data_IF_342741373591
#
_entry.id   IF_342741373591
#
_cell.length_a   1.000
_cell.length_b   1.000
_cell.length_c   1.000
_cell.angle_alpha   90.00
_cell.angle_beta   90.00
_cell.angle_gamma   90.00
#
_symmetry.space_group_name_H-M   'P 1'
#
loop_
_entity.id
_entity.type
_entity.pdbx_description
1 polymer ?
#
# COMPACT_ATOMS: atom_id res chain seq x y z
N UNK A 1 39.95 12.53 -66.53
CA UNK A 1 39.25 12.97 -65.72
C UNK A 1 38.93 12.04 -64.51
N UNK A 2 39.63 11.28 -63.71
CA UNK A 2 39.27 10.29 -62.55
C UNK A 2 38.52 10.63 -61.25
N UNK A 3 37.49 10.00 -61.15
CA UNK A 3 36.70 10.84 -59.89
C UNK A 3 36.94 9.27 -59.04
N UNK A 4 37.27 9.80 -58.03
CA UNK A 4 37.77 9.11 -57.16
C UNK A 4 36.61 8.47 -56.23
N UNK A 5 36.13 7.84 -55.83
CA UNK A 5 34.93 7.26 -55.37
C UNK A 5 35.70 6.62 -53.65
N UNK A 6 35.76 8.08 -52.75
CA UNK A 6 36.22 7.55 -51.01
C UNK A 6 35.13 6.81 -50.70
N UNK A 7 35.34 5.25 -50.69
CA UNK A 7 34.80 4.06 -49.65
C UNK A 7 35.44 4.74 -48.19
N UNK A 8 33.98 5.29 -47.91
CA UNK A 8 34.02 5.58 -46.09
C UNK A 8 33.94 4.06 -45.40
N UNK A 9 35.32 2.97 -44.71
CA UNK A 9 35.31 2.18 -44.53
C UNK A 9 34.56 2.86 -42.63
N UNK A 10 33.27 2.38 -42.72
CA UNK A 10 32.93 2.60 -41.43
C UNK A 10 33.33 1.71 -40.61
N UNK A 11 34.30 1.87 -39.48
CA UNK A 11 34.82 0.97 -38.45
C UNK A 11 33.71 0.35 -37.61
N UNK A 12 32.98 -0.63 -37.97
CA UNK A 12 32.40 -1.10 -37.10
C UNK A 12 32.95 -1.58 -35.51
N UNK A 13 32.99 -0.41 -34.74
CA UNK A 13 33.16 -1.05 -33.61
C UNK A 13 32.83 -2.36 -32.75
N UNK A 14 33.05 -3.40 -33.07
CA UNK A 14 32.68 -4.65 -32.80
C UNK A 14 33.08 -4.11 -30.69
N UNK A 15 31.87 -3.88 -30.60
CA UNK A 15 31.20 -3.98 -28.90
C UNK A 15 31.92 -5.87 -28.56
N UNK A 16 32.89 -6.30 -28.50
CA UNK A 16 32.85 -7.73 -28.39
C UNK A 16 32.23 -7.63 -26.85
N UNK A 17 30.93 -8.24 -26.91
CA UNK A 17 30.27 -9.07 -25.71
C UNK A 17 30.83 -9.54 -24.91
N UNK A 18 32.02 -9.00 -24.61
CA UNK A 18 32.56 -9.31 -23.27
C UNK A 18 31.61 -10.87 -22.02
N UNK A 19 31.25 -11.91 -22.59
CA UNK A 19 30.82 -12.49 -21.81
C UNK A 19 31.51 -12.64 -20.92
N UNK A 20 31.33 -12.63 -19.42
CA UNK A 20 32.24 -13.52 -18.27
C UNK A 20 31.85 -15.01 -18.27
N UNK A 21 32.71 -15.91 -17.32
CA UNK A 21 32.55 -16.84 -17.05
C UNK A 21 31.32 -17.82 -16.60
N UNK A 22 30.19 -16.70 -16.19
CA UNK A 22 28.87 -17.49 -15.91
C UNK A 22 28.07 -16.95 -17.06
N UNK A 23 28.56 -16.35 -18.21
CA UNK A 23 27.33 -16.42 -19.12
C UNK A 23 26.48 -14.53 -19.05
N UNK A 24 27.32 -13.84 -18.26
CA UNK A 24 26.58 -12.57 -17.68
C UNK A 24 27.58 -11.25 -18.81
N UNK A 25 26.38 -10.55 -19.46
CA UNK A 25 27.25 -9.33 -20.76
C UNK A 25 27.63 -8.16 -19.49
N UNK A 26 29.00 -8.20 -19.80
CA UNK A 26 29.98 -7.64 -18.78
C UNK A 26 29.97 -6.02 -19.50
N UNK A 27 29.15 -5.12 -18.93
CA UNK A 27 28.74 -3.42 -19.31
C UNK A 27 30.43 -3.05 -18.42
N UNK A 28 31.20 -1.92 -19.18
CA UNK A 28 31.66 -0.87 -18.86
C UNK A 28 31.12 -0.58 -17.64
N UNK A 29 31.71 -0.30 -16.67
CA UNK A 29 30.90 0.61 -15.55
C UNK A 29 31.59 1.92 -15.25
N UNK A 30 32.30 2.35 -16.62
CA UNK A 30 32.66 3.22 -16.69
C UNK A 30 32.30 3.98 -17.61
N UNK A 31 31.11 5.28 -17.93
CA UNK A 31 30.83 5.81 -19.05
C UNK A 31 31.41 7.52 -17.96
N UNK A 32 31.73 8.09 -19.47
CA UNK A 32 31.83 9.64 -18.74
C UNK A 32 30.19 10.44 -18.86
N UNK A 33 30.17 10.84 -17.44
CA UNK A 33 28.88 11.70 -17.47
C UNK A 33 29.27 13.04 -17.10
N UNK A 34 30.04 13.69 -17.75
CA UNK A 34 30.39 14.89 -17.67
C UNK A 34 29.66 15.46 -18.11
N UNK A 35 29.52 15.37 -19.64
CA UNK A 35 28.40 16.23 -20.71
C UNK A 35 26.83 15.93 -20.06
N UNK A 36 26.05 16.79 -20.50
CA UNK A 36 25.05 16.80 -20.37
C UNK A 36 24.13 15.32 -21.17
N UNK A 37 24.16 15.18 -22.09
CA UNK A 37 23.49 14.74 -22.82
C UNK A 37 23.92 13.12 -22.38
N UNK A 38 24.90 12.71 -22.05
CA UNK A 38 25.64 11.62 -21.37
C UNK A 38 24.12 11.65 -20.36
N UNK A 39 24.19 12.54 -19.25
CA UNK A 39 23.75 12.46 -18.00
C UNK A 39 22.17 12.21 -18.42
N UNK A 40 21.87 12.95 -19.37
CA UNK A 40 20.20 12.02 -20.08
C UNK A 40 20.03 11.41 -20.43
N UNK A 41 20.60 10.56 -20.94
CA UNK A 41 20.75 9.24 -21.63
C UNK A 41 20.81 8.21 -20.61
N UNK A 42 22.12 8.27 -19.62
CA UNK A 42 22.08 7.69 -18.61
C UNK A 42 20.71 7.29 -17.52
N UNK A 43 19.93 9.08 -17.02
CA UNK A 43 19.05 8.72 -16.67
C UNK A 43 17.64 8.45 -17.31
N UNK A 44 17.59 8.11 -18.34
CA UNK A 44 16.46 7.80 -19.33
C UNK A 44 16.57 5.89 -19.34
N UNK A 45 17.96 5.63 -19.20
CA UNK A 45 18.18 4.07 -19.53
C UNK A 45 17.55 3.48 -17.95
N UNK A 46 18.11 3.96 -16.72
CA UNK A 46 18.07 4.09 -15.49
C UNK A 46 16.76 4.12 -14.92
N UNK A 47 15.90 4.70 -15.46
CA UNK A 47 14.69 5.39 -14.82
C UNK A 47 13.63 3.94 -15.68
N UNK A 48 13.86 3.80 -17.05
CA UNK A 48 13.01 2.84 -17.82
C UNK A 48 13.22 1.28 -16.99
N UNK A 49 14.31 0.86 -16.66
CA UNK A 49 14.50 0.09 -16.27
C UNK A 49 13.98 -0.23 -14.57
N UNK A 50 14.29 0.64 -13.75
CA UNK A 50 14.00 1.10 -12.51
C UNK A 50 12.59 1.19 -12.66
N UNK A 51 11.78 1.65 -13.71
CA UNK A 51 10.28 1.49 -13.24
C UNK A 51 9.37 0.17 -13.62
N UNK A 52 10.19 -0.74 -14.65
CA UNK A 52 9.81 -2.05 -14.62
C UNK A 52 10.01 -2.85 -13.62
N UNK A 53 11.32 -2.63 -12.87
CA UNK A 53 11.27 -3.13 -11.89
C UNK A 53 10.30 -3.22 -10.41
N UNK A 54 9.82 -1.91 -10.25
CA UNK A 54 9.14 -1.00 -9.35
C UNK A 54 7.72 -2.16 -9.32
N UNK A 55 7.17 -2.09 -11.16
CA UNK A 55 6.26 -2.89 -11.20
C UNK A 55 6.16 -4.35 -10.95
N UNK A 56 7.53 -4.99 -10.52
CA UNK A 56 7.57 -6.64 -10.39
C UNK A 56 8.05 -7.23 -11.16
N UNK A 57 8.32 -6.76 -12.54
CA UNK A 57 9.23 -7.54 -14.03
C UNK A 57 10.52 -7.64 -13.55
N UNK A 58 10.99 -9.05 -13.76
CA UNK A 58 12.08 -9.58 -13.45
C UNK A 58 12.90 -8.70 -14.73
N UNK A 59 13.67 -8.48 -14.76
CA UNK A 59 15.01 -7.20 -16.09
C UNK A 59 15.57 -8.49 -16.31
N UNK A 60 15.73 -9.14 -17.76
CA UNK A 60 16.86 -10.14 -18.20
C UNK A 60 17.52 -8.86 -18.62
N UNK A 61 18.66 -9.00 -18.29
CA UNK A 61 20.03 -7.88 -18.76
C UNK A 61 20.30 -7.96 -19.90
N UNK A 62 20.70 -9.63 -20.40
CA UNK A 62 20.80 -9.58 -21.79
C UNK A 62 19.57 -8.97 -22.86
N UNK A 63 18.83 -8.90 -22.76
CA UNK A 63 17.27 -8.90 -23.64
C UNK A 63 17.77 -7.17 -23.76
N UNK A 64 17.14 -6.78 -22.44
CA UNK A 64 17.50 -5.64 -21.95
C UNK A 64 18.62 -4.44 -23.14
N UNK A 65 19.94 -5.03 -22.81
CA UNK A 65 20.81 -4.62 -23.51
C UNK A 65 21.10 -4.55 -25.28
N UNK A 66 20.22 -6.15 -25.64
CA UNK A 66 20.15 -5.72 -26.72
C UNK A 66 18.98 -4.90 -27.64
N UNK A 67 17.92 -4.44 -26.82
CA UNK A 67 17.37 -4.28 -27.53
C UNK A 67 17.45 -2.58 -27.47
N UNK A 68 18.94 -1.99 -26.63
CA UNK A 68 19.20 -1.02 -26.39
C UNK A 68 20.26 -0.83 -27.73
N UNK A 69 21.36 -1.58 -28.00
CA UNK A 69 21.59 -1.99 -29.19
C UNK A 69 21.01 -1.71 -30.32
N UNK A 70 20.41 -2.61 -30.48
CA UNK A 70 19.39 -2.29 -31.72
C UNK A 70 18.55 -0.92 -31.99
N UNK A 71 18.38 -0.47 -30.92
CA UNK A 71 17.94 1.10 -31.19
C UNK A 71 18.77 2.06 -31.58
N UNK A 72 19.77 1.65 -30.85
CA UNK A 72 21.16 2.63 -30.98
C UNK A 72 21.64 2.37 -32.55
N UNK A 73 21.74 1.26 -33.20
CA UNK A 73 22.16 0.69 -34.87
C UNK A 73 21.23 1.24 -36.01
N UNK A 74 19.52 1.55 -34.92
CA UNK A 74 18.96 2.11 -35.81
C UNK A 74 18.40 1.09 -36.97
N UNK A 75 18.08 -0.39 -35.72
CA UNK A 75 18.36 -1.71 -36.79
C UNK A 75 16.69 -2.22 -36.23
N UNK A 76 15.96 -2.82 -37.14
CA UNK A 76 14.53 -3.24 -36.66
C UNK A 76 14.30 -4.04 -35.52
N UNK A 77 13.07 -3.67 -34.25
CA UNK A 77 13.33 -4.65 -33.14
C UNK A 77 13.17 -5.87 -33.35
N UNK A 78 13.97 -7.06 -32.70
CA UNK A 78 13.72 -8.28 -32.88
C UNK A 78 12.90 -9.09 -32.37
N UNK A 79 12.20 -8.11 -31.33
CA UNK A 79 10.24 -7.84 -30.91
C UNK A 79 9.38 -7.70 -31.96
N UNK A 80 8.19 -8.15 -32.41
CA UNK A 80 6.95 -7.32 -32.85
C UNK A 80 6.45 -6.55 -31.99
N UNK A 81 5.75 -5.61 -32.30
CA UNK A 81 4.79 -4.88 -31.21
C UNK A 81 3.39 -5.72 -31.19
N UNK A 82 2.97 -6.52 -32.09
CA UNK A 82 1.92 -7.21 -30.94
C UNK A 82 2.63 -9.21 -30.06
N UNK A 83 3.51 -9.11 -30.69
CA UNK A 83 4.05 -10.22 -29.63
C UNK A 83 4.68 -9.56 -28.43
N UNK A 84 5.05 -8.44 -28.62
CA UNK A 84 5.24 -7.80 -27.05
C UNK A 84 3.94 -7.20 -26.23
N UNK A 85 2.67 -7.32 -27.10
CA UNK A 85 1.60 -6.72 -26.26
C UNK A 85 1.34 -7.84 -25.71
N UNK A 86 1.38 -9.24 -26.45
CA UNK A 86 0.63 -10.64 -25.74
C UNK A 86 1.57 -11.27 -25.17
N UNK A 87 3.06 -10.60 -24.58
CA UNK A 87 3.67 -10.97 -23.47
C UNK A 87 3.78 -10.04 -22.68
N UNK A 88 3.35 -8.77 -22.26
CA UNK A 88 2.82 -7.91 -21.36
C UNK A 88 1.71 -8.49 -20.70
N UNK A 89 0.53 -8.83 -21.61
CA UNK A 89 -0.83 -9.47 -21.62
C UNK A 89 -0.47 -10.53 -20.18
N UNK A 90 0.25 -11.63 -20.81
CA UNK A 90 0.64 -13.27 -20.29
C UNK A 90 1.10 -12.82 -18.74
N UNK A 91 2.29 -11.65 -18.71
CA UNK A 91 2.84 -11.19 -17.14
C UNK A 91 2.12 -10.37 -16.47
N UNK A 92 1.10 -9.54 -17.30
CA UNK A 92 -0.25 -8.69 -16.03
C UNK A 92 -1.06 -9.57 -15.38
N UNK A 93 -1.44 -10.87 -16.73
CA UNK A 93 -2.40 -11.92 -15.74
C UNK A 93 -1.70 -12.85 -14.78
N UNK A 94 -0.95 -13.13 -14.99
CA UNK A 94 0.28 -14.34 -14.18
C UNK A 94 0.56 -13.52 -12.61
N UNK A 95 0.66 -11.77 -12.88
CA UNK A 95 1.09 -10.83 -12.04
C UNK A 95 -0.29 -10.90 -10.97
N UNK A 96 -1.69 -10.47 -11.56
CA UNK A 96 -2.96 -10.22 -10.84
C UNK A 96 -2.88 -11.98 -10.36
N UNK A 97 -2.86 -12.95 -10.75
CA UNK A 97 -3.36 -14.63 -10.16
C UNK A 97 -2.23 -14.77 -8.81
N UNK A 98 -1.11 -14.32 -9.19
CA UNK A 98 -0.22 -14.30 -7.36
C UNK A 98 -0.41 -13.10 -6.85
N UNK A 99 -0.77 -11.88 -6.98
CA UNK A 99 -1.43 -11.00 -6.18
C UNK A 99 -2.87 -11.47 -5.51
N UNK A 100 -3.62 -12.19 -6.26
CA UNK A 100 -4.98 -12.83 -5.89
C UNK A 100 -4.49 -13.57 -4.89
N UNK A 101 -3.68 -14.72 -4.94
CA UNK A 101 -3.69 -15.96 -3.97
C UNK A 101 -2.68 -15.40 -2.96
N UNK A 102 -1.96 -14.40 -2.88
CA UNK A 102 -0.87 -13.64 -1.74
C UNK A 102 -2.21 -13.15 -0.92
N UNK A 103 -3.31 -12.05 -1.27
CA UNK A 103 -4.48 -11.57 -0.81
C UNK A 103 -5.10 -12.26 -0.13
N UNK A 104 -5.79 -13.80 -0.89
CA UNK A 104 -6.56 -14.43 -0.09
C UNK A 104 -5.78 -15.01 0.94
N UNK A 105 -4.59 -15.15 0.63
CA UNK A 105 -4.09 -16.21 1.83
C UNK A 105 -4.13 -15.50 3.02
N UNK A 106 -3.20 -13.93 2.82
CA UNK A 106 -3.62 -13.19 3.97
C UNK A 106 -4.47 -12.72 4.69
N UNK A 107 -6.04 -12.71 3.98
CA UNK A 107 -7.03 -12.87 4.36
C UNK A 107 -7.26 -14.03 5.04
N UNK A 108 -7.45 -15.04 4.79
CA UNK A 108 -7.45 -16.27 5.53
C UNK A 108 -6.50 -16.31 6.64
N UNK A 109 -5.39 -16.25 6.69
CA UNK A 109 -4.42 -16.44 7.98
C UNK A 109 -5.32 -15.26 8.87
N UNK A 110 -5.32 -13.90 8.40
CA UNK A 110 -5.82 -12.73 9.42
C UNK A 110 -7.16 -13.30 10.09
N UNK A 111 -7.91 -13.60 9.39
CA UNK A 111 -9.31 -13.73 9.69
C UNK A 111 -9.41 -15.41 10.78
N UNK A 112 -8.61 -16.20 10.79
CA UNK A 112 -7.80 -17.30 11.69
C UNK A 112 -7.52 -17.01 13.25
N UNK A 113 -6.59 -16.25 12.96
CA UNK A 113 -5.51 -15.37 13.85
C UNK A 113 -6.55 -14.06 14.55
N UNK A 114 -7.71 -13.62 13.68
CA UNK A 114 -8.77 -12.82 14.47
C UNK A 114 -9.57 -13.49 15.25
N UNK A 115 -10.27 -14.32 14.58
CA UNK A 115 -11.30 -15.34 15.51
C UNK A 115 -10.04 -15.93 16.59
N UNK A 116 -9.08 -16.47 16.55
CA UNK A 116 -8.73 -16.78 17.69
C UNK A 116 -8.30 -15.69 18.93
N UNK A 117 -8.00 -14.76 18.56
CA UNK A 117 -8.39 -13.41 19.76
C UNK A 117 -9.06 -13.01 20.20
N UNK A 118 -10.14 -12.74 19.37
CA UNK A 118 -11.49 -12.78 19.86
C UNK A 118 -12.23 -13.66 20.76
N UNK A 119 -11.50 -15.03 20.67
CA UNK A 119 -12.59 -15.90 21.26
C UNK A 119 -11.43 -15.97 22.81
N UNK A 120 -10.35 -16.10 22.97
CA UNK A 120 -9.23 -15.41 24.13
C UNK A 120 -10.05 -14.20 24.46
N UNK A 121 -9.76 -13.39 23.86
CA UNK A 121 -10.44 -12.11 24.77
C UNK A 121 -12.07 -12.18 25.10
N UNK A 122 -13.26 -13.29 24.48
CA UNK A 122 -14.24 -13.57 25.14
C UNK A 122 -14.09 -14.39 26.80
N UNK A 123 -12.78 -14.67 26.84
CA UNK A 123 -12.13 -15.38 28.82
C UNK A 123 -12.05 -14.72 29.23
N UNK A 124 -11.35 -13.53 28.82
CA UNK A 124 -10.88 -12.47 29.97
C UNK A 124 -12.07 -11.41 30.76
N UNK A 125 -11.85 -11.92 32.41
CA UNK A 125 -13.13 -11.15 32.68
C UNK A 125 -12.53 -9.22 32.45
N UNK A 126 -13.70 -8.98 32.67
CA UNK A 126 -14.18 -7.48 32.40
C UNK A 126 -14.69 -7.19 30.46
N UNK A 127 -14.25 -8.47 30.03
CA UNK A 127 -14.84 -7.95 28.55
C UNK A 127 -15.88 -8.56 28.25
N UNK A 128 -16.67 -7.50 27.50
CA UNK A 128 -17.96 -7.92 26.96
C UNK A 128 -17.99 -7.88 25.54
N UNK A 129 -18.64 -8.75 24.99
CA UNK A 129 -19.34 -8.57 23.25
C UNK A 129 -20.60 -8.73 23.34
N UNK A 130 -21.17 -7.65 21.91
CA UNK A 130 -22.34 -7.67 21.66
C UNK A 130 -22.93 -8.42 20.32
N UNK A 131 -23.83 -9.02 20.46
CA UNK A 131 -24.28 -9.77 19.17
C UNK A 131 -23.52 -9.49 17.92
N UNK A 132 -23.01 -8.35 17.77
CA UNK A 132 -22.46 -7.73 16.19
C UNK A 132 -21.50 -8.61 16.53
N UNK A 133 -20.63 -8.73 17.25
CA UNK A 133 -19.24 -9.37 17.28
C UNK A 133 -18.27 -8.41 18.06
N UNK A 134 -19.03 -6.84 18.21
CA UNK A 134 -17.81 -5.94 18.90
C UNK A 134 -17.60 -6.49 20.12
N UNK A 135 -16.28 -6.68 20.80
CA UNK A 135 -16.46 -6.65 21.81
C UNK A 135 -15.53 -5.53 22.82
N UNK A 136 -15.83 -5.38 24.24
CA UNK A 136 -15.31 -4.04 24.65
C UNK A 136 -14.25 -4.67 26.19
N UNK A 137 -14.00 -3.69 26.67
CA UNK A 137 -13.23 -3.40 28.18
C UNK A 137 -13.49 -2.31 28.47
N UNK A 138 -14.00 -1.92 29.55
CA UNK A 138 -13.82 -0.62 29.77
C UNK A 138 -12.88 -0.12 31.18
N UNK A 139 -12.10 0.31 30.95
CA UNK A 139 -10.96 1.03 31.70
C UNK A 139 -11.24 1.79 32.48
N UNK A 140 -11.49 2.51 32.33
CA UNK A 140 -12.59 4.41 32.51
C UNK A 140 -14.00 4.40 32.48
N UNK A 141 -15.02 4.32 33.55
CA UNK A 141 -16.07 4.51 33.49
C UNK A 141 -16.44 6.19 33.41
N UNK A 142 -16.99 6.62 32.87
CA UNK A 142 -17.32 7.70 32.64
C UNK A 142 -18.83 8.48 33.13
N UNK A 143 -18.96 9.56 33.69
CA UNK A 143 -20.30 10.08 34.43
C UNK A 143 -20.98 11.11 33.49
N UNK A 144 -20.21 11.35 32.06
CA UNK A 144 -20.98 12.50 31.46
C UNK A 144 -22.17 11.58 30.64
N UNK A 145 -22.60 12.86 29.38
CA UNK A 145 -23.84 12.08 28.78
C UNK A 145 -22.93 10.91 27.79
N UNK A 146 -23.55 10.13 27.02
CA UNK A 146 -23.61 9.09 26.32
C UNK A 146 -23.91 9.69 24.86
N UNK A 147 -23.10 9.79 23.83
CA UNK A 147 -23.69 10.39 22.52
C UNK A 147 -24.67 9.44 21.90
N UNK A 148 -25.23 9.76 20.56
CA UNK A 148 -26.29 9.32 19.92
C UNK A 148 -25.08 8.52 18.94
N UNK A 149 -26.06 8.74 17.76
CA UNK A 149 -25.31 7.81 16.76
C UNK A 149 -25.49 9.25 15.26
N UNK A 150 -26.16 10.00 15.99
CA UNK A 150 -26.02 11.66 15.14
C UNK A 150 -24.85 12.67 15.62
N UNK A 151 -24.16 12.56 16.77
CA UNK A 151 -23.47 13.20 17.70
C UNK A 151 -22.19 13.17 16.73
N UNK A 152 -21.50 14.21 16.53
CA UNK A 152 -19.97 14.87 16.55
C UNK A 152 -19.22 14.48 18.33
N UNK A 153 -18.19 14.08 18.05
CA UNK A 153 -17.77 13.39 19.43
C UNK A 153 -16.08 13.61 19.04
N UNK A 154 -15.22 14.63 20.25
CA UNK A 154 -14.29 14.34 20.45
C UNK A 154 -13.59 12.90 21.59
N UNK A 155 -12.61 12.50 20.63
CA UNK A 155 -11.93 11.37 21.28
C UNK A 155 -10.66 11.30 20.82
N UNK A 156 -9.60 10.89 22.26
CA UNK A 156 -8.24 10.44 21.86
C UNK A 156 -8.55 8.66 21.47
N UNK A 157 -7.60 8.57 20.65
CA UNK A 157 -7.79 6.98 20.09
C UNK A 157 -5.89 6.43 20.33
N UNK A 158 -5.71 5.11 20.30
CA UNK A 158 -4.76 4.13 19.93
C UNK A 158 -5.30 2.96 18.83
N UNK A 159 -4.97 2.95 17.82
CA UNK A 159 -5.41 1.53 17.40
C UNK A 159 -4.11 0.86 16.99
N UNK A 160 -4.05 -0.53 17.35
CA UNK A 160 -3.18 -1.14 16.99
C UNK A 160 -3.77 -2.62 16.07
N UNK A 161 -3.01 -3.57 15.46
CA UNK A 161 -3.33 -4.77 15.16
C UNK A 161 -3.00 -6.01 16.17
N UNK A 162 -3.85 -6.83 16.01
CA UNK A 162 -3.57 -7.95 17.03
C UNK A 162 -2.38 -8.45 17.40
N UNK A 163 -1.36 -8.22 17.15
CA UNK A 163 0.34 -8.23 17.44
C UNK A 163 0.58 -7.10 17.99
N UNK A 164 0.22 -5.80 18.21
CA UNK A 164 0.21 -4.72 18.68
C UNK A 164 0.85 -3.56 18.21
N UNK A 165 1.03 -3.99 16.69
CA UNK A 165 1.41 -2.99 15.76
C UNK A 165 0.83 -1.62 15.82
N UNK A 166 1.30 -0.47 15.57
CA UNK A 166 0.29 0.85 15.59
C UNK A 166 0.15 1.22 14.36
N UNK A 167 -0.78 0.93 13.74
CA UNK A 167 -1.10 1.77 12.42
C UNK A 167 -1.72 3.03 12.80
N UNK A 168 -2.59 3.53 13.90
CA UNK A 168 -3.10 5.04 13.52
C UNK A 168 -3.50 5.34 15.34
N UNK A 169 -2.75 6.50 15.51
CA UNK A 169 -2.88 7.04 17.06
C UNK A 169 -2.99 8.75 17.26
N UNK A 170 -4.04 8.78 17.62
CA UNK A 170 -4.04 10.52 17.47
C UNK A 170 -2.92 10.80 18.79
N UNK A 171 -3.11 10.00 19.95
CA UNK A 171 -2.06 10.24 20.88
C UNK A 171 -0.92 10.40 20.81
N UNK A 172 -0.37 9.73 19.75
CA UNK A 172 1.03 9.72 19.60
C UNK A 172 1.32 11.12 18.65
N UNK A 173 0.39 11.46 17.63
CA UNK A 173 -0.08 12.86 17.22
C UNK A 173 0.47 13.93 18.37
N UNK A 174 -0.33 13.97 19.31
CA UNK A 174 -0.86 14.85 20.20
C UNK A 174 -1.66 15.79 20.37
N UNK A 175 -3.03 15.20 19.39
CA UNK A 175 -3.87 16.26 18.92
C UNK A 175 -5.11 15.24 18.92
N UNK A 176 -6.55 15.56 19.69
CA UNK A 176 -7.52 14.85 19.66
C UNK A 176 -8.14 14.90 18.46
N UNK A 177 -9.09 13.88 17.84
CA UNK A 177 -9.90 14.12 16.61
C UNK A 177 -11.33 14.38 17.12
N UNK A 178 -12.03 15.38 16.39
CA UNK A 178 -13.10 15.35 16.41
C UNK A 178 -14.25 15.54 14.77
N UNK A 179 -15.56 14.50 14.94
CA UNK A 179 -15.64 13.61 13.77
C UNK A 179 -16.78 13.15 14.05
N UNK A 180 -17.94 13.29 13.21
CA UNK A 180 -19.54 12.22 13.71
C UNK A 180 -19.38 10.77 13.93
N UNK A 181 -20.16 10.69 14.68
CA UNK A 181 -19.52 9.12 14.52
C UNK A 181 -20.56 8.07 13.78
N UNK A 182 -21.65 8.60 12.91
CA UNK A 182 -21.90 7.89 11.48
C UNK A 182 -20.31 8.02 10.27
N UNK A 183 -19.48 8.46 10.47
CA UNK A 183 -18.12 8.46 9.47
C UNK A 183 -17.48 7.74 10.22
N UNK A 184 -17.34 7.20 11.31
CA UNK A 184 -16.62 6.11 12.03
C UNK A 184 -16.82 4.83 11.11
N UNK A 185 -16.25 3.65 11.54
CA UNK A 185 -15.96 2.04 10.88
C UNK A 185 -17.08 1.69 11.91
N UNK A 186 -18.06 0.63 12.05
CA UNK A 186 -19.62 0.23 12.47
C UNK A 186 -19.04 -0.14 13.68
N UNK A 187 -18.07 -0.90 14.18
CA UNK A 187 -17.47 -1.35 15.59
C UNK A 187 -17.35 0.29 15.91
N UNK A 188 -16.57 1.30 16.27
CA UNK A 188 -16.86 2.21 16.52
C UNK A 188 -18.15 3.04 16.55
N UNK A 189 -18.80 2.94 15.52
CA UNK A 189 -20.40 3.56 15.77
C UNK A 189 -21.01 2.54 16.94
N UNK A 190 -21.19 0.96 17.09
CA UNK A 190 -21.79 0.49 17.86
C UNK A 190 -20.65 1.13 19.69
N UNK A 191 -19.24 1.24 19.71
CA UNK A 191 -18.73 1.20 21.15
C UNK A 191 -18.82 2.73 21.35
N UNK A 192 -19.12 4.05 20.68
CA UNK A 192 -19.13 5.30 20.87
C UNK A 192 -20.15 5.35 21.72
N UNK A 193 -21.58 4.86 21.17
CA UNK A 193 -22.96 5.46 21.57
C UNK A 193 -22.73 4.43 23.10
N UNK A 194 -21.90 3.19 23.49
CA UNK A 194 -21.70 3.14 24.96
C UNK A 194 -21.00 4.00 25.60
N UNK A 195 -20.60 4.52 25.63
CA UNK A 195 -19.35 5.43 26.06
C UNK A 195 -19.98 6.53 26.37
N UNK A 196 -19.81 6.73 28.00
CA UNK A 196 -20.33 7.73 28.45
C UNK A 196 -18.80 9.01 28.59
N UNK A 197 -19.58 10.23 28.41
CA UNK A 197 -18.02 11.50 27.83
C UNK A 197 -17.20 11.02 29.47
N UNK A 198 -16.14 11.14 29.00
CA UNK A 198 -15.06 11.19 30.22
C UNK A 198 -14.62 9.26 30.14
N UNK A 199 -15.07 8.62 29.47
CA UNK A 199 -14.48 6.89 29.32
C UNK A 199 -13.31 6.73 28.52
N UNK A 200 -12.81 5.43 28.86
CA UNK A 200 -11.86 5.50 28.59
C UNK A 200 -11.85 3.82 27.70
N UNK A 201 -12.38 3.05 27.10
CA UNK A 201 -12.27 1.87 26.28
C UNK A 201 -11.67 1.10 25.80
N UNK A 202 -11.33 -0.06 25.70
CA UNK A 202 -10.60 -0.57 24.41
C UNK A 202 -11.59 -1.59 24.10
N UNK A 203 -11.64 -1.38 22.45
CA UNK A 203 -12.71 -2.08 21.72
C UNK A 203 -12.12 -2.81 20.81
N UNK A 204 -12.43 -4.13 20.38
CA UNK A 204 -12.15 -5.54 20.00
C UNK A 204 -12.93 -5.46 18.79
N UNK A 205 -12.66 -4.91 17.20
CA UNK A 205 -13.12 -4.76 15.81
C UNK A 205 -12.98 -6.31 15.14
N UNK A 206 -13.57 -7.38 14.89
CA UNK A 206 -13.28 -8.02 13.58
C UNK A 206 -13.73 -7.58 12.60
N UNK A 207 -13.03 -7.81 11.64
CA UNK A 207 -12.72 -7.15 10.23
C UNK A 207 -14.20 -6.72 9.62
N UNK A 208 -15.16 -7.47 9.94
CA UNK A 208 -16.36 -6.88 9.23
C UNK A 208 -17.25 -5.96 10.17
N UNK A 209 -16.38 -5.24 10.91
CA UNK A 209 -17.29 -4.42 12.08
C UNK A 209 -16.16 -3.27 11.39
N UNK A 210 -15.39 -3.39 10.72
CA UNK A 210 -13.73 -2.10 10.30
C UNK A 210 -13.66 -1.66 8.59
N UNK A 211 -12.23 -2.79 8.13
CA UNK A 211 -12.28 -2.14 7.41
C UNK A 211 -12.65 -3.55 5.96
N UNK A 212 -13.39 -4.52 6.69
CA UNK A 212 -13.62 -5.76 5.87
C UNK A 212 -12.67 -6.91 5.35
N UNK A 213 -12.75 -7.31 4.20
CA UNK A 213 -11.43 -8.42 3.47
C UNK A 213 -10.73 -7.55 2.83
N UNK A 214 -11.18 -6.01 2.39
CA UNK A 214 -10.31 -5.48 1.66
C UNK A 214 -8.78 -4.42 2.31
N UNK A 215 -9.17 -4.47 3.55
CA UNK A 215 -8.25 -3.65 4.65
C UNK A 215 -8.16 -2.31 4.39
N UNK A 216 -7.12 -1.58 4.55
CA UNK A 216 -6.84 0.14 4.12
C UNK A 216 -5.61 0.23 4.38
N UNK A 217 -5.03 0.71 3.60
CA UNK A 217 -3.47 1.15 3.76
C UNK A 217 -2.43 0.03 4.83
N UNK A 218 -1.85 0.76 6.00
CA UNK A 218 -1.29 -0.25 6.74
C UNK A 218 -1.97 -1.51 7.38
N UNK A 219 -3.13 -1.72 7.05
CA UNK A 219 -4.19 -2.48 7.31
C UNK A 219 -4.51 -3.77 6.41
N UNK A 220 -3.80 -4.99 6.98
CA UNK A 220 -4.00 -5.60 5.73
C UNK A 220 -5.42 -6.21 5.81
N UNK A 221 -5.96 -7.42 4.72
CA UNK A 221 -7.03 -8.55 4.22
C UNK A 221 -7.61 -8.70 5.62
N UNK A 222 -8.82 -8.54 6.06
CA UNK A 222 -9.37 -9.48 6.98
C UNK A 222 -8.51 -9.19 8.61
N UNK A 223 -8.11 -7.99 8.73
CA UNK A 223 -7.56 -7.60 10.07
C UNK A 223 -8.73 -7.54 10.87
N UNK A 224 -8.41 -8.36 12.29
CA UNK A 224 -8.95 -7.50 13.76
C UNK A 224 -8.37 -6.48 14.22
N UNK A 225 -8.70 -5.33 14.39
CA UNK A 225 -8.24 -4.30 15.16
C UNK A 225 -8.43 -4.44 16.89
N UNK A 226 -7.95 -3.05 17.52
CA UNK A 226 -8.00 -3.09 18.65
C UNK A 226 -7.31 -2.01 19.09
N UNK A 227 -9.02 -0.85 19.69
CA UNK A 227 -8.45 0.39 20.22
C UNK A 227 -8.49 0.72 21.18
N UNK A 228 -7.95 1.75 21.73
CA UNK A 228 -7.79 2.27 22.83
C UNK A 228 -8.74 3.58 22.92
N UNK A 229 -9.89 4.07 23.13
CA UNK A 229 -10.58 5.13 22.73
C UNK A 229 -10.95 5.80 23.88
N UNK A 230 -10.82 6.75 24.01
CA UNK A 230 -10.97 7.95 25.31
C UNK A 230 -12.31 8.89 24.69
N UNK A 231 -13.08 8.72 25.19
CA UNK A 231 -14.02 10.14 24.60
C UNK A 231 -14.36 11.31 25.86
N UNK A 232 -13.83 12.21 24.84
CA UNK A 232 -13.41 13.78 25.61
C UNK A 232 -14.76 14.85 25.82
N UNK A 233 -15.49 14.26 24.72
CA UNK A 233 -16.89 15.39 24.68
C UNK A 233 -17.93 14.71 23.72
N UNK A 234 -18.83 15.26 23.67
CA UNK A 234 -19.73 15.79 22.39
C UNK A 234 -19.77 17.25 21.75
N UNK A 235 -19.51 16.92 20.59
CA UNK A 235 -19.50 18.97 20.33
C UNK A 235 -20.76 19.18 19.24
N UNK A 236 -21.19 20.03 19.75
CA UNK A 236 -22.45 20.68 18.94
C UNK A 236 -22.08 20.43 17.38
N UNK A 237 -22.91 19.81 16.62
CA UNK A 237 -22.68 19.89 15.20
C UNK A 237 -22.94 21.01 14.86
N UNK A 238 -21.50 21.31 13.83
CA UNK A 238 -21.90 23.03 13.57
C UNK A 238 -22.75 23.17 12.22
N UNK A 239 -23.52 23.85 12.48
CA UNK A 239 -24.17 24.40 11.06
C UNK A 239 -23.63 25.09 10.07
N UNK A 240 -22.27 24.82 10.28
CA UNK A 240 -21.60 25.76 8.67
C UNK A 240 -21.65 24.90 7.44
N UNK A 241 -23.01 23.55 7.41
CA UNK A 241 -22.98 23.16 5.77
C UNK A 241 -24.43 23.81 4.89
N UNK A 242 -24.65 25.28 5.57
CA UNK A 242 -25.22 25.66 4.65
C UNK A 242 -25.06 27.13 4.16
N UNK A 243 -23.53 27.66 3.66
CA UNK A 243 -24.05 28.53 2.94
C UNK A 243 -23.06 28.58 1.67
N UNK A 244 -23.24 28.14 0.38
CA UNK A 244 -23.04 27.78 -1.00
C UNK A 244 -23.89 27.93 -1.75
N UNK A 245 -25.09 28.68 -1.84
CA UNK A 245 -25.85 28.41 -3.28
C UNK A 245 -26.74 29.45 -3.14
N UNK A 246 -25.84 30.45 -3.60
CA UNK A 246 -26.98 31.83 -4.17
C UNK A 246 -25.79 32.12 -5.34
#
# INVERSE_FOLDING_TARGET
>A
MATTFRVIIHAYCLIATNVDGSGDVVVPKTADLSSDTAKINYMNAFQSVSSLKSQGLEVDRAAAYRGLEDALADEASAVTQPEAIEAIKRWSTEMREKDKATQEAELKKNKEAGAAFMEKKKAEEGVVFLDSGLGYKVFTQGEGKKPTIDDVVKVHYHGTLIDGKVFDSSVDRGEPITYPIKGFVKGWQEGLVLMPVGSKYELYLPSDLAYGDEGSGPIGHGSTLVFQVELLGIEAADDTEKKDDK
#
